data_IF_885864664384
#
_entry.id   IF_885864664384
#
_cell.length_a   1.000
_cell.length_b   1.000
_cell.length_c   1.000
_cell.angle_alpha   90.00
_cell.angle_beta   90.00
_cell.angle_gamma   90.00
#
_symmetry.space_group_name_H-M   'P 1'
#
loop_
_entity.id
_entity.type
_entity.pdbx_description
1 polymer ?
#
# COMPACT_ATOMS: atom_id res chain seq x y z
N UNK A 1 6.28 37.25 8.51
CA UNK A 1 6.64 36.31 9.62
C UNK A 1 6.07 35.10 9.57
N UNK A 2 4.59 35.13 9.59
CA UNK A 2 3.42 34.38 9.75
C UNK A 2 3.56 33.35 8.73
N UNK A 3 3.32 33.80 7.62
CA UNK A 3 2.92 33.19 6.19
C UNK A 3 4.74 32.23 6.11
N UNK A 4 5.57 33.06 6.25
CA UNK A 4 6.97 32.31 5.92
C UNK A 4 7.04 31.03 7.18
N UNK A 5 6.09 31.04 8.05
CA UNK A 5 6.50 30.56 9.21
C UNK A 5 5.11 29.45 9.12
N UNK A 6 3.92 29.66 8.37
CA UNK A 6 2.88 28.30 7.89
C UNK A 6 3.63 27.79 6.86
N UNK A 7 4.65 28.58 6.10
CA UNK A 7 5.20 27.75 4.90
C UNK A 7 6.09 26.43 5.11
N UNK A 8 6.97 27.41 6.23
CA UNK A 8 8.03 26.26 6.98
C UNK A 8 7.60 24.76 7.66
N UNK A 9 6.83 25.39 8.10
CA UNK A 9 5.39 24.38 8.85
C UNK A 9 5.14 23.15 8.03
N UNK A 10 4.60 23.75 7.16
CA UNK A 10 3.59 23.27 5.68
C UNK A 10 4.38 22.36 4.70
N UNK A 11 5.57 22.49 4.74
CA UNK A 11 6.45 21.71 4.28
C UNK A 11 7.16 20.60 4.62
N UNK A 12 7.59 20.62 6.16
CA UNK A 12 7.37 19.08 7.01
C UNK A 12 6.29 18.56 6.46
N UNK A 13 5.38 18.95 7.18
CA UNK A 13 3.89 18.32 7.01
C UNK A 13 3.64 17.64 5.21
N UNK A 14 3.91 18.06 4.23
CA UNK A 14 3.36 17.08 3.34
C UNK A 14 4.42 16.11 3.21
N UNK A 15 5.63 16.23 2.89
CA UNK A 15 6.54 14.84 2.89
C UNK A 15 5.86 13.76 3.40
N UNK A 16 5.70 13.99 5.13
CA UNK A 16 5.27 13.24 6.62
C UNK A 16 4.24 13.05 6.16
N UNK A 17 2.95 13.77 5.87
CA UNK A 17 1.82 13.19 5.40
C UNK A 17 1.96 12.51 3.97
N UNK A 18 2.41 12.11 3.39
CA UNK A 18 2.70 11.72 2.06
C UNK A 18 3.17 9.92 2.17
N UNK A 19 4.07 10.27 3.46
CA UNK A 19 4.90 8.83 3.98
C UNK A 19 3.55 7.84 5.20
N UNK A 20 2.82 8.88 5.45
CA UNK A 20 1.52 8.29 6.82
C UNK A 20 0.46 7.36 5.18
N UNK A 21 0.19 8.14 4.30
CA UNK A 21 -0.54 7.59 3.31
C UNK A 21 0.04 6.63 2.10
N UNK A 22 1.62 6.54 2.66
CA UNK A 22 1.83 5.46 1.83
C UNK A 22 2.11 4.18 2.95
N UNK A 23 2.11 4.43 3.96
CA UNK A 23 1.80 3.07 4.90
C UNK A 23 0.54 3.06 4.85
N UNK A 24 -0.37 3.62 4.84
CA UNK A 24 -1.97 3.40 5.09
C UNK A 24 -2.11 2.78 3.26
N UNK A 25 -1.69 2.62 2.70
CA UNK A 25 -1.66 2.35 0.97
C UNK A 25 -1.30 1.11 1.56
N UNK A 26 -0.18 0.48 2.04
CA UNK A 26 0.55 -1.18 2.81
C UNK A 26 -0.71 -1.79 3.38
N UNK A 27 -1.48 -1.20 4.48
CA UNK A 27 -2.21 -1.72 4.98
C UNK A 27 -3.62 -2.12 4.20
N UNK A 28 -3.98 -0.78 3.37
CA UNK A 28 -4.36 -1.13 2.50
C UNK A 28 -4.41 -2.65 1.12
N UNK A 29 -3.60 -2.53 0.41
CA UNK A 29 -2.77 -3.95 0.42
C UNK A 29 -2.79 -5.25 0.86
N UNK A 30 -2.09 -5.27 2.20
CA UNK A 30 -2.21 -6.24 3.03
C UNK A 30 -3.73 -6.86 3.01
N UNK A 31 -4.72 -6.14 3.43
CA UNK A 31 -6.07 -6.89 3.60
C UNK A 31 -6.69 -6.93 2.31
N UNK A 32 -6.23 -6.42 0.73
CA UNK A 32 -7.10 -6.96 -0.24
C UNK A 32 -5.66 -8.26 -0.58
N UNK A 33 -4.17 -8.42 0.11
CA UNK A 33 -3.87 -9.72 -0.15
C UNK A 33 -4.39 -10.42 0.21
N UNK A 34 -4.62 -10.77 1.65
CA UNK A 34 -5.30 -11.98 2.71
C UNK A 34 -6.72 -12.05 1.92
N UNK A 35 -7.28 -10.93 1.90
CA UNK A 35 -8.66 -11.81 1.13
C UNK A 35 -8.63 -12.45 -0.35
N UNK A 36 -7.86 -12.02 -0.93
CA UNK A 36 -8.12 -12.54 -2.48
C UNK A 36 -7.04 -13.84 -2.18
N UNK A 37 -5.80 -14.17 -1.51
CA UNK A 37 -5.00 -15.24 -1.23
C UNK A 37 -6.67 -16.26 -0.93
N UNK A 38 -6.91 -16.13 0.40
CA UNK A 38 -8.33 -16.74 0.87
C UNK A 38 -9.57 -17.42 -0.32
N UNK A 39 -9.84 -16.17 -0.87
CA UNK A 39 -10.32 -16.43 -1.98
C UNK A 39 -10.29 -17.75 -3.24
N UNK A 40 -8.81 -17.02 -3.56
CA UNK A 40 -8.51 -18.07 -4.45
C UNK A 40 -7.78 -19.71 -4.21
N UNK A 41 -7.74 -19.60 -2.44
CA UNK A 41 -7.29 -20.49 -2.24
C UNK A 41 -7.62 -21.31 -0.88
N UNK A 42 -8.55 -21.03 0.10
CA UNK A 42 -8.49 -21.48 0.74
C UNK A 42 -10.23 -21.82 1.11
N UNK A 43 -10.81 -21.43 0.21
CA UNK A 43 -12.54 -21.45 -0.20
C UNK A 43 -13.01 -22.12 -1.43
N UNK A 44 -14.07 -22.41 -1.53
CA UNK A 44 -14.88 -22.76 -3.33
C UNK A 44 -15.59 -21.79 -3.53
N UNK A 45 -15.57 -20.61 -2.92
CA UNK A 45 -16.15 -19.19 -3.24
C UNK A 45 -15.44 -17.94 -3.32
N UNK A 46 -15.81 -17.36 -4.38
CA UNK A 46 -15.44 -15.50 -4.14
C UNK A 46 -15.81 -15.15 -3.79
N UNK A 47 -16.66 -15.15 -2.60
CA UNK A 47 -16.46 -13.84 -2.00
C UNK A 47 -16.01 -13.48 -0.76
N UNK A 48 -15.58 -12.37 -0.72
CA UNK A 48 -14.47 -11.78 -0.19
C UNK A 48 -15.31 -10.69 0.96
N UNK A 49 -14.91 -10.27 2.46
CA UNK A 49 -15.49 -9.69 3.28
C UNK A 49 -14.98 -7.52 2.74
N UNK A 50 -14.02 -7.35 1.58
CA UNK A 50 -14.30 -6.37 1.21
C UNK A 50 -14.45 -6.10 -0.34
N UNK A 51 -14.65 -5.00 -0.71
CA UNK A 51 -15.05 -4.53 -2.66
C UNK A 51 -13.41 -4.41 -3.21
N UNK A 52 -12.77 -5.95 -3.29
CA UNK A 52 -11.33 -5.82 -3.96
C UNK A 52 -11.47 -4.35 -5.22
N UNK A 53 -12.30 -4.37 -6.13
CA UNK A 53 -12.24 -2.93 -7.71
C UNK A 53 -12.27 -2.08 -6.65
N UNK A 54 -13.02 -1.76 -5.72
CA UNK A 54 -13.19 -0.66 -4.99
C UNK A 54 -12.40 0.04 -4.50
N UNK A 55 -11.33 -1.21 -3.56
CA UNK A 55 -10.04 -0.41 -2.71
C UNK A 55 -8.69 -0.50 -3.89
N UNK A 56 -8.91 -1.12 -4.78
CA UNK A 56 -8.12 -0.81 -5.80
C UNK A 56 -8.16 0.64 -6.32
N UNK A 57 -9.46 1.26 -6.34
CA UNK A 57 -9.71 2.54 -6.80
C UNK A 57 -9.31 3.13 -6.01
N UNK A 58 -9.43 2.85 -4.61
CA UNK A 58 -9.03 3.81 -3.46
C UNK A 58 -7.27 3.93 -3.55
N UNK A 59 -6.92 3.10 -3.57
CA UNK A 59 -5.49 3.01 -3.79
C UNK A 59 -4.75 3.83 -5.04
N UNK A 60 -5.26 3.87 -6.38
CA UNK A 60 -5.36 4.59 -7.35
C UNK A 60 -5.16 6.19 -7.15
N UNK A 61 -6.60 6.34 -5.70
CA UNK A 61 -6.46 8.10 -5.68
C UNK A 61 -5.74 8.35 -4.84
N UNK A 62 -5.07 7.39 -3.77
CA UNK A 62 -3.77 7.64 -2.53
C UNK A 62 -2.87 8.30 -3.34
N UNK A 63 -2.23 7.42 -4.41
CA UNK A 63 -0.83 7.48 -5.22
C UNK A 63 -1.35 8.55 -5.85
N UNK A 64 -2.14 9.05 -6.44
CA UNK A 64 -2.50 10.41 -7.19
C UNK A 64 -2.16 11.42 -6.61
N UNK A 65 -2.82 11.40 -5.09
CA UNK A 65 -2.76 12.58 -4.15
C UNK A 65 -1.43 12.61 -3.22
N UNK A 66 -0.29 11.72 -3.18
CA UNK A 66 0.51 11.69 -2.74
C UNK A 66 1.49 12.40 -3.49
N UNK A 67 1.76 11.75 -4.86
CA UNK A 67 2.38 12.54 -6.22
C UNK A 67 2.26 13.75 -6.58
N UNK A 68 0.75 14.66 -5.74
CA UNK A 68 0.65 16.27 -5.85
C UNK A 68 1.49 16.76 -4.55
N UNK A 69 0.98 15.94 -3.33
CA UNK A 69 1.95 16.13 -1.98
C UNK A 69 3.31 16.44 -2.83
N UNK A 70 3.45 15.60 -2.90
CA UNK A 70 5.39 15.35 -3.08
C UNK A 70 5.21 16.35 -4.29
N UNK A 71 5.25 16.42 -5.15
CA UNK A 71 5.59 17.57 -6.37
C UNK A 71 5.25 18.97 -5.81
N UNK A 72 4.19 19.46 -5.01
CA UNK A 72 4.17 20.63 -4.66
C UNK A 72 5.23 21.04 -3.76
N UNK A 73 5.34 19.85 -2.49
CA UNK A 73 6.92 20.00 -1.95
C UNK A 73 8.06 20.18 -2.50
N UNK A 74 8.31 19.31 -3.48
CA UNK A 74 9.68 19.64 -4.45
C UNK A 74 9.57 21.03 -4.98
N UNK A 75 8.55 21.59 -5.74
CA UNK A 75 8.33 23.20 -6.03
C UNK A 75 8.70 23.97 -5.37
N UNK A 76 8.80 24.08 -3.71
CA UNK A 76 8.77 24.80 -2.92
C UNK A 76 9.99 24.54 -1.81
N UNK A 77 10.70 23.21 -1.93
CA UNK A 77 11.40 22.91 -1.22
C UNK A 77 13.07 23.03 -1.92
N UNK A 78 13.24 23.34 -3.21
CA UNK A 78 14.50 23.50 -3.62
C UNK A 78 15.30 22.17 -4.23
N UNK A 79 16.74 22.19 -4.89
CA UNK A 79 17.06 20.60 -5.04
C UNK A 79 17.38 19.92 -3.84
N UNK A 80 17.80 20.55 -2.49
CA UNK A 80 18.50 19.55 -1.22
C UNK A 80 17.37 18.50 -1.34
N UNK A 81 16.10 18.22 -1.29
CA UNK A 81 14.91 17.44 -0.81
C UNK A 81 14.72 16.50 -2.27
N UNK A 82 15.11 16.97 -3.23
CA UNK A 82 14.75 16.56 -5.10
C UNK A 82 14.76 14.79 -5.11
N UNK A 83 16.00 14.41 -4.08
CA UNK A 83 16.54 12.80 -3.93
C UNK A 83 15.31 12.32 -3.25
N UNK A 84 14.81 12.61 -2.21
CA UNK A 84 13.86 11.88 -1.46
C UNK A 84 12.63 11.62 -1.66
N UNK A 85 12.36 13.25 -2.50
CA UNK A 85 10.72 13.06 -3.00
C UNK A 85 10.44 12.25 -4.01
N UNK A 86 12.13 12.25 -5.20
CA UNK A 86 11.47 10.76 -6.60
C UNK A 86 11.05 9.97 -5.64
N UNK A 87 12.39 9.51 -4.62
CA UNK A 87 12.38 8.19 -4.23
C UNK A 87 10.87 8.03 -3.58
N UNK A 88 10.10 8.77 -3.03
CA UNK A 88 9.15 8.75 -2.04
C UNK A 88 7.90 8.59 -3.59
N UNK A 89 8.28 9.23 -4.58
CA UNK A 89 7.23 8.50 -5.45
C UNK A 89 7.42 6.93 -6.37
N UNK A 90 8.70 7.07 -6.34
CA UNK A 90 9.02 5.75 -6.89
C UNK A 90 8.72 4.57 -6.04
N UNK A 91 8.78 4.55 -4.75
CA UNK A 91 7.73 3.79 -3.46
C UNK A 91 6.45 3.69 -3.50
N UNK A 92 5.62 4.80 -3.72
CA UNK A 92 4.68 4.75 -4.04
C UNK A 92 3.75 3.89 -5.01
N UNK A 93 4.27 4.45 -5.84
CA UNK A 93 4.36 3.96 -7.42
C UNK A 93 4.67 1.87 -7.14
N UNK A 94 5.44 1.12 -6.58
CA UNK A 94 5.50 0.13 -6.56
C UNK A 94 4.86 -0.34 -5.51
N UNK A 95 4.02 0.23 -4.60
CA UNK A 95 2.80 0.61 -3.61
C UNK A 95 1.81 -0.44 -4.34
N UNK A 96 1.41 1.03 -4.89
CA UNK A 96 -0.06 0.40 -6.36
C UNK A 96 0.00 -0.50 -7.12
N UNK A 97 1.12 -0.85 -7.62
CA UNK A 97 1.44 -2.23 -8.36
C UNK A 97 1.26 -3.21 -7.31
N UNK A 98 1.80 -3.62 -5.81
CA UNK A 98 1.08 -4.62 -4.99
C UNK A 98 -0.38 -4.63 -4.89
N UNK A 99 -1.13 -3.11 -4.96
CA UNK A 99 -2.57 -3.46 -4.95
C UNK A 99 -3.07 -3.97 -6.20
N UNK A 100 -2.59 -3.57 -7.60
CA UNK A 100 -2.86 -4.45 -8.57
C UNK A 100 -2.55 -5.95 -8.76
N UNK A 101 -1.66 -6.58 -8.56
CA UNK A 101 -1.46 -7.84 -8.54
C UNK A 101 -1.70 -8.35 -7.44
N UNK A 102 -2.75 -7.66 -6.44
CA UNK A 102 -3.38 -8.16 -5.31
C UNK A 102 -5.10 -8.20 -6.03
N UNK A 103 -5.49 -7.68 -6.60
CA UNK A 103 -6.45 -7.34 -7.35
C UNK A 103 -6.53 -8.55 -8.45
N UNK A 104 -5.30 -8.86 -9.76
CA UNK A 104 -5.31 -10.19 -10.25
C UNK A 104 -5.22 -11.93 -9.44
N UNK A 105 -4.57 -11.63 -8.54
CA UNK A 105 -5.11 -12.76 -7.59
C UNK A 105 -6.55 -13.01 -7.19
N UNK A 106 -7.05 -11.93 -7.28
CA UNK A 106 -8.64 -11.68 -7.26
C UNK A 106 -9.14 -12.16 -7.87
N UNK A 107 -8.77 -12.15 -9.42
CA UNK A 107 -9.27 -12.07 -10.51
C UNK A 107 -9.76 -13.52 -10.70
N UNK A 108 -8.17 -14.35 -10.60
CA UNK A 108 -7.88 -15.47 -10.84
C UNK A 108 -8.91 -16.50 -10.01
N UNK A 109 -9.29 -15.99 -8.37
CA UNK A 109 -10.68 -16.45 -7.96
C UNK A 109 -11.60 -16.69 -8.79
N UNK A 110 -12.08 -15.11 -9.05
CA UNK A 110 -13.46 -15.19 -9.99
C UNK A 110 -13.39 -15.72 -10.89
N UNK A 111 -12.07 -16.13 -11.79
CA UNK A 111 -12.44 -16.88 -13.02
C UNK A 111 -12.40 -18.05 -12.80
N UNK A 112 -11.77 -18.96 -11.68
CA UNK A 112 -11.84 -20.29 -11.38
C UNK A 112 -12.50 -20.63 -9.80
N UNK A 113 -13.64 -20.13 -9.61
CA UNK A 113 -14.62 -20.28 -8.24
C UNK A 113 -14.02 -21.54 -7.48
N UNK A 114 -13.63 -22.55 -8.00
CA UNK A 114 -13.62 -23.82 -6.61
C UNK A 114 -12.00 -23.29 -6.38
N UNK A 115 -11.44 -23.25 -4.96
CA UNK A 115 -10.14 -23.07 -4.66
C UNK A 115 -8.97 -24.08 -5.54
N UNK A 116 -8.18 -23.25 -5.91
CA UNK A 116 -6.56 -23.73 -7.00
C UNK A 116 -6.23 -24.31 -5.91
N UNK A 117 -5.90 -25.51 -6.66
CA UNK A 117 -4.53 -26.63 -5.75
C UNK A 117 -3.62 -27.00 -6.49
N UNK A 118 -2.38 -26.19 -6.34
CA UNK A 118 -1.20 -26.21 -6.88
C UNK A 118 -0.34 -27.64 -6.85
N UNK A 119 -0.64 -28.66 -6.22
CA UNK A 119 -0.30 -30.12 -6.73
C UNK A 119 1.13 -30.54 -5.81
N UNK A 120 1.89 -30.50 -6.86
CA UNK A 120 3.48 -30.67 -6.23
C UNK A 120 3.72 -29.49 -5.80
N UNK A 121 3.28 -28.43 -5.60
CA UNK A 121 3.62 -27.13 -5.62
C UNK A 121 3.12 -26.36 -4.34
N UNK A 122 2.16 -27.13 -3.37
CA UNK A 122 1.78 -26.73 -2.55
C UNK A 122 2.21 -26.21 -1.56
N UNK A 123 3.06 -26.59 -0.92
CA UNK A 123 3.82 -25.87 0.01
C UNK A 123 4.50 -24.95 -0.89
N UNK A 124 5.80 -24.99 -1.55
CA UNK A 124 6.01 -23.76 -2.23
C UNK A 124 5.52 -22.73 -2.29
N UNK A 125 4.22 -22.64 -2.36
CA UNK A 125 3.71 -21.63 -2.71
C UNK A 125 2.47 -21.51 -1.22
N UNK A 126 2.61 -21.96 -0.75
CA UNK A 126 1.65 -21.58 1.18
C UNK A 126 2.92 -20.75 1.75
N UNK A 127 4.04 -21.12 1.92
CA UNK A 127 5.25 -20.80 2.23
C UNK A 127 5.27 -19.25 1.41
N UNK A 128 5.34 -18.94 0.19
CA UNK A 128 4.67 -17.50 -0.28
C UNK A 128 4.15 -16.94 -0.28
N UNK A 129 2.74 -17.53 -0.18
CA UNK A 129 1.96 -16.70 0.84
C UNK A 129 1.64 -15.86 1.97
N UNK A 130 2.56 -16.87 2.78
CA UNK A 130 2.90 -16.98 3.93
C UNK A 130 3.58 -15.31 4.30
N UNK A 131 4.92 -16.02 3.51
CA UNK A 131 5.68 -14.78 3.27
C UNK A 131 5.63 -13.58 2.91
N UNK A 132 4.55 -13.18 1.69
CA UNK A 132 4.47 -11.91 1.60
C UNK A 132 3.08 -11.56 2.18
N UNK A 133 2.25 -12.18 3.08
CA UNK A 133 1.49 -11.58 4.51
C UNK A 133 2.12 -10.79 5.62
N UNK A 134 3.08 -11.85 5.82
CA UNK A 134 4.60 -11.28 7.01
C UNK A 134 4.75 -9.89 6.73
N UNK A 135 5.32 -10.11 5.43
CA UNK A 135 6.26 -8.74 4.90
C UNK A 135 5.42 -7.81 5.05
N UNK A 136 4.23 -7.89 4.32
CA UNK A 136 3.17 -6.73 4.36
C UNK A 136 3.10 -6.33 5.63
N UNK A 137 2.23 -7.33 6.72
CA UNK A 137 2.23 -7.00 7.95
C UNK A 137 3.20 -6.50 8.90
N UNK A 138 4.63 -6.89 8.64
CA UNK A 138 5.68 -6.17 9.12
C UNK A 138 5.69 -4.34 8.90
N UNK A 139 5.39 -4.43 7.57
CA UNK A 139 5.45 -2.92 6.98
C UNK A 139 4.48 -2.04 7.70
N UNK A 140 3.29 -2.90 8.39
CA UNK A 140 2.11 -2.42 8.85
C UNK A 140 2.24 -1.96 9.95
N UNK A 141 3.12 -3.01 10.74
CA UNK A 141 3.69 -2.64 12.43
C UNK A 141 4.56 -1.84 12.81
N UNK A 142 5.17 -1.36 11.83
CA UNK A 142 5.86 -0.24 11.45
C UNK A 142 5.65 1.35 11.76
N UNK A 143 4.51 0.99 11.19
CA UNK A 143 3.30 2.10 11.00
C UNK A 143 3.00 2.72 12.30
N UNK A 144 2.11 1.77 13.09
CA UNK A 144 1.43 1.39 14.49
C UNK A 144 2.68 1.83 15.35
N UNK A 145 4.06 1.71 15.26
CA UNK A 145 4.93 2.04 16.11
C UNK A 145 5.80 3.50 15.84
N UNK A 146 5.45 3.94 14.88
CA UNK A 146 5.91 5.41 14.86
C UNK A 146 4.62 6.18 15.13
N UNK A 147 3.33 5.72 14.90
CA UNK A 147 2.13 6.98 15.95
C UNK A 147 2.46 6.70 17.18
N UNK A 148 3.02 5.26 17.93
CA UNK A 148 2.97 5.37 19.29
C UNK A 148 4.37 6.10 19.80
N UNK A 149 5.29 6.53 19.11
CA UNK A 149 6.41 7.22 19.16
C UNK A 149 6.41 8.80 19.28
N UNK A 150 5.71 9.28 18.71
CA UNK A 150 4.55 10.57 18.02
C UNK A 150 3.65 11.05 18.50
N UNK A 151 2.95 10.16 19.98
CA UNK A 151 2.12 10.53 20.80
C UNK A 151 2.50 10.52 22.46
N UNK A 152 3.92 10.60 22.58
CA UNK A 152 4.54 10.94 23.57
C UNK A 152 4.84 11.96 24.01
#
# INVERSE_FOLDING_TARGET
>A
MLKFLQEIFSRKNLLQESIEMALEMIAIDKRMFDASVKSLRQQDTTEVEIDIYQTDLEINRLEQDVRKKVLTHLAVSGADELSIGLTLVSVISDIERIGDYTKNIYELAVEHPKRLVAGKWEDDLKWMENAVSEDLGNLVAALQENDEDQAE
#
